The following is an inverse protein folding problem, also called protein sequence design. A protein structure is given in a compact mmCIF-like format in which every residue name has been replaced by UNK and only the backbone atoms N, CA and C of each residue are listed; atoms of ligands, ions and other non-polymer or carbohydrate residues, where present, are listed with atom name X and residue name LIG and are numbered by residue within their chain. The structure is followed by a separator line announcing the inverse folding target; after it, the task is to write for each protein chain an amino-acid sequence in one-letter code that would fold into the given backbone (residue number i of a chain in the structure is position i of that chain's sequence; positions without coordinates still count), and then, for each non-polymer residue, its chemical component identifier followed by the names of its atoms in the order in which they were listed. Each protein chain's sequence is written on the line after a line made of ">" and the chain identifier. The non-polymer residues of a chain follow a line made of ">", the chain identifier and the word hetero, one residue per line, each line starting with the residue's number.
data_IF_103175381545
#
_entry.id   IF_103175381545
#
_cell.length_a   1.000
_cell.length_b   1.000
_cell.length_c   1.000
_cell.angle_alpha   90.00
_cell.angle_beta   90.00
_cell.angle_gamma   90.00
#
_symmetry.space_group_name_H-M   'P 1'
#
loop_
_entity.id
_entity.type
_entity.pdbx_description
1 polymer ?
#
# COMPACT_ATOMS: atom_id res chain seq x y z
N UNK A 1 15.82 -25.25 -6.19
CA UNK A 1 14.61 -23.85 -5.66
C UNK A 1 14.36 -24.03 -4.33
N UNK A 2 13.96 -23.13 -3.30
CA UNK A 2 14.19 -23.39 -2.04
C UNK A 2 12.23 -22.81 -2.22
N UNK A 3 11.59 -23.72 -1.56
CA UNK A 3 10.14 -23.66 -1.29
C UNK A 3 10.21 -22.29 -0.60
N UNK A 4 9.11 -21.46 -0.83
CA UNK A 4 9.10 -20.40 -0.47
C UNK A 4 8.03 -20.23 1.32
N UNK A 5 9.22 -19.98 2.34
CA UNK A 5 8.90 -20.46 3.40
C UNK A 5 7.07 -19.73 3.67
N UNK A 6 6.64 -20.15 4.53
CA UNK A 6 4.91 -20.41 4.24
C UNK A 6 4.35 -18.53 5.25
N UNK A 7 4.14 -17.78 3.93
CA UNK A 7 3.50 -16.16 4.84
C UNK A 7 2.10 -17.21 5.27
N UNK A 8 2.21 -16.54 6.49
CA UNK A 8 1.17 -16.48 7.41
C UNK A 8 0.15 -15.07 8.21
N UNK A 9 -1.15 -14.95 7.34
CA UNK A 9 -1.79 -14.00 7.71
C UNK A 9 -1.87 -13.31 8.80
N UNK A 10 -1.57 -11.93 9.37
CA UNK A 10 -1.77 -11.84 11.06
C UNK A 10 -3.11 -10.74 10.93
N UNK A 11 -3.63 -10.90 12.22
CA UNK A 11 -5.02 -9.77 12.39
C UNK A 11 -5.01 -9.36 13.96
N UNK A 12 -4.90 -7.92 13.53
CA UNK A 12 -5.04 -7.55 15.02
C UNK A 12 -5.98 -6.54 15.00
N UNK A 13 -6.72 -6.47 16.23
CA UNK A 13 -8.03 -5.27 16.38
C UNK A 13 -7.37 -4.51 17.67
N UNK A 14 -8.42 -3.48 17.89
CA UNK A 14 -8.01 -3.11 18.73
C UNK A 14 -9.22 -1.75 18.63
N UNK A 15 -8.90 -0.54 19.67
CA UNK A 15 -9.55 0.57 20.12
C UNK A 15 -8.58 1.98 20.54
N UNK A 16 -8.84 2.98 20.08
CA UNK A 16 -8.13 4.06 20.75
C UNK A 16 -6.45 4.45 20.18
N UNK A 17 -5.83 5.12 20.31
CA UNK A 17 -4.21 5.16 20.20
C UNK A 17 -3.94 3.64 20.99
N UNK A 18 -2.75 3.07 20.00
CA UNK A 18 -1.97 1.85 20.08
C UNK A 18 -0.10 1.47 19.94
N UNK A 19 0.39 1.93 20.66
CA UNK A 19 1.76 0.91 19.97
C UNK A 19 1.28 -0.58 19.60
N UNK A 20 1.49 -0.82 18.41
CA UNK A 20 0.37 -2.14 18.17
C UNK A 20 2.39 -3.64 18.33
N UNK A 21 2.72 -4.14 18.81
CA UNK A 21 3.57 -4.98 17.96
C UNK A 21 3.14 -6.14 17.13
N UNK A 22 3.82 -6.21 15.87
CA UNK A 22 3.40 -6.92 14.66
C UNK A 22 4.00 -8.22 14.82
N UNK A 23 3.56 -9.09 13.78
CA UNK A 23 4.55 -10.18 13.25
C UNK A 23 4.69 -10.15 11.47
N UNK A 24 6.08 -10.18 10.96
CA UNK A 24 5.94 -9.89 9.69
C UNK A 24 4.71 -11.13 9.02
N UNK A 25 3.97 -11.21 8.15
CA UNK A 25 3.45 -12.24 7.44
C UNK A 25 4.42 -12.94 6.55
N UNK A 26 5.92 -12.71 6.20
CA UNK A 26 6.68 -13.18 5.40
C UNK A 26 7.95 -12.86 6.11
N UNK A 27 8.42 -13.71 5.82
CA UNK A 27 10.71 -13.76 6.19
C UNK A 27 11.26 -12.79 5.81
N UNK A 28 10.87 -12.32 4.36
CA UNK A 28 12.16 -10.96 4.05
C UNK A 28 10.60 -10.84 2.52
N UNK A 29 11.23 -9.27 2.17
CA UNK A 29 10.42 -8.54 1.27
C UNK A 29 9.28 -7.64 1.63
N UNK A 30 9.03 -7.01 1.29
CA UNK A 30 7.58 -6.22 1.19
C UNK A 30 6.50 -6.97 2.10
N UNK A 31 5.33 -6.70 2.63
CA UNK A 31 4.05 -7.20 2.68
C UNK A 31 2.95 -5.62 3.26
N UNK A 32 1.70 -6.48 3.02
CA UNK A 32 0.69 -5.27 2.85
C UNK A 32 0.03 -5.04 3.94
N UNK A 33 0.18 -4.08 4.39
CA UNK A 33 -1.27 -3.68 5.65
C UNK A 33 -2.69 -3.07 5.17
N UNK A 34 -3.53 -4.22 5.37
CA UNK A 34 -4.86 -3.86 5.02
C UNK A 34 -5.78 -3.04 6.09
N UNK A 35 -6.03 -2.26 6.46
CA UNK A 35 -6.07 -1.04 7.18
C UNK A 35 -7.65 -0.89 7.56
N UNK A 36 -8.32 -1.08 8.40
CA UNK A 36 -9.93 -0.27 8.27
C UNK A 36 -9.91 0.22 10.05
N UNK A 37 -10.82 1.61 10.38
CA UNK A 37 -11.14 2.43 10.85
C UNK A 37 -12.47 2.56 11.00
N UNK A 38 -13.30 2.51 11.78
CA UNK A 38 -14.92 3.06 12.12
C UNK A 38 -14.72 4.42 12.78
N UNK A 39 -13.44 4.93 13.46
CA UNK A 39 -13.39 6.16 13.95
C UNK A 39 -14.35 7.13 12.82
N UNK A 40 -14.13 8.63 13.89
CA UNK A 40 -15.04 9.41 13.11
C UNK A 40 -14.27 10.61 13.11
N UNK A 41 -13.15 10.88 13.81
CA UNK A 41 -11.85 11.63 14.11
C UNK A 41 -10.42 11.56 12.72
N UNK A 42 -9.44 12.24 13.73
CA UNK A 42 -8.16 11.83 12.89
C UNK A 42 -8.30 10.53 13.11
N UNK A 43 -7.76 9.77 12.35
CA UNK A 43 -7.34 7.99 11.96
C UNK A 43 -6.15 8.26 11.40
N UNK A 44 -4.74 7.95 12.26
CA UNK A 44 -3.48 7.62 11.70
C UNK A 44 -2.58 6.20 12.16
N UNK A 45 -1.60 5.81 10.64
CA UNK A 45 -1.04 4.71 11.49
C UNK A 45 0.32 4.83 10.94
N UNK A 46 1.53 4.55 11.50
CA UNK A 46 3.10 4.78 11.06
C UNK A 46 3.54 3.65 11.73
N UNK A 47 4.37 3.11 10.73
CA UNK A 47 5.29 2.27 10.59
C UNK A 47 6.65 2.77 12.07
N UNK A 48 7.10 2.41 12.78
CA UNK A 48 8.17 2.33 13.75
C UNK A 48 9.10 1.99 13.29
N UNK A 49 10.58 2.55 13.39
CA UNK A 49 12.01 2.26 12.94
C UNK A 49 12.42 1.28 14.28
N UNK A 50 13.72 1.18 14.65
CA UNK A 50 14.42 0.13 15.80
C UNK A 50 14.46 1.29 17.28
N UNK A 51 14.42 2.31 16.72
CA UNK A 51 14.59 3.44 17.81
C UNK A 51 13.35 3.92 18.24
N UNK A 52 12.19 3.39 17.65
CA UNK A 52 10.55 3.39 18.13
C UNK A 52 10.10 5.47 17.19
N UNK A 53 10.67 5.67 16.49
CA UNK A 53 10.49 6.72 15.67
C UNK A 53 9.82 6.66 14.64
N UNK A 54 9.15 7.14 13.90
CA UNK A 54 8.08 7.30 13.01
C UNK A 54 8.84 7.31 11.61
N UNK A 55 8.42 6.17 10.93
CA UNK A 55 9.20 6.19 9.38
C UNK A 55 8.17 5.94 8.07
N UNK A 56 7.31 5.25 8.32
CA UNK A 56 6.51 5.34 6.98
C UNK A 56 5.11 5.45 7.23
N UNK A 57 4.36 6.27 6.59
CA UNK A 57 2.64 6.96 7.01
C UNK A 57 2.04 5.80 6.07
N UNK A 58 1.23 4.83 7.08
CA UNK A 58 0.35 3.97 5.98
C UNK A 58 -0.96 4.25 6.03
N UNK A 59 -1.49 4.72 6.73
CA UNK A 59 -3.25 5.41 6.49
C UNK A 59 -2.92 6.75 7.31
N UNK A 60 -3.77 8.03 6.80
CA UNK A 60 -4.20 9.27 7.76
C UNK A 60 -4.92 9.77 6.63
N UNK A 61 -6.52 9.65 7.38
CA UNK A 61 -7.60 9.96 7.27
C UNK A 61 -8.49 10.71 8.25
N UNK A 62 -9.68 12.25 8.21
CA UNK A 62 -10.57 12.17 8.77
C UNK A 62 -11.67 11.43 8.93
N UNK A 63 -12.31 10.43 10.13
CA UNK A 63 -13.16 9.74 9.88
C UNK A 63 -12.93 8.12 9.32
N UNK A 64 -13.61 7.33 8.82
CA UNK A 64 -13.65 5.96 8.58
C UNK A 64 -12.56 5.93 7.71
N UNK A 65 -11.88 4.60 7.76
CA UNK A 65 -10.46 4.50 6.35
C UNK A 65 -10.84 2.99 6.53
N UNK A 66 -10.83 2.79 5.04
CA UNK A 66 -10.32 1.46 4.48
C UNK A 66 -9.33 1.64 3.32
N UNK A 67 -8.83 0.82 3.53
CA UNK A 67 -6.91 0.94 2.58
C UNK A 67 -6.34 -0.36 2.82
N UNK A 68 -5.63 -0.17 1.40
CA UNK A 68 -4.19 -1.05 1.69
C UNK A 68 -3.17 -0.26 1.53
N UNK A 69 -1.59 -0.61 2.16
CA UNK A 69 -1.17 0.32 1.99
C UNK A 69 0.86 -0.76 2.06
N UNK A 70 1.57 -0.42 0.96
CA UNK A 70 2.56 -1.24 1.12
C UNK A 70 3.99 -1.53 3.02
N UNK A 71 4.51 -2.18 3.16
CA UNK A 71 5.13 -2.04 4.28
C UNK A 71 6.55 -2.94 4.24
N UNK A 72 7.54 -1.92 4.50
CA UNK A 72 8.66 -2.82 4.22
C UNK A 72 9.54 -2.64 2.73
N UNK A 73 8.96 -1.96 2.00
CA UNK A 73 8.97 -1.51 0.45
C UNK A 73 10.81 -1.59 -0.02
N UNK A 74 10.88 -0.56 1.08
CA UNK A 74 12.59 0.06 0.64
C UNK A 74 13.00 -0.57 1.77
N UNK A 75 13.27 -2.01 2.17
CA UNK A 75 14.20 -2.60 3.47
C UNK A 75 13.91 -2.11 4.46
N UNK A 76 13.54 -3.22 5.63
CA UNK A 76 13.47 -2.60 6.78
C UNK A 76 12.77 -4.22 7.11
N UNK A 77 12.38 -4.22 8.71
CA UNK A 77 11.91 -5.35 9.40
C UNK A 77 10.85 -4.32 10.25
N UNK A 78 9.97 -3.84 10.03
CA UNK A 78 9.08 -3.46 10.58
C UNK A 78 8.33 -4.52 11.94
N UNK A 79 8.61 -3.95 13.13
CA UNK A 79 7.51 -4.73 14.17
C UNK A 79 6.70 -4.12 15.18
N UNK A 80 6.59 -2.74 15.26
CA UNK A 80 5.83 -2.28 15.63
C UNK A 80 5.28 -0.95 14.78
N UNK A 81 3.66 -0.90 14.98
CA UNK A 81 3.13 0.30 14.14
C UNK A 81 2.64 1.50 15.48
N UNK A 82 2.58 2.56 15.46
CA UNK A 82 1.63 3.85 15.83
C UNK A 82 0.10 3.99 15.50
N UNK A 83 -0.46 3.52 16.04
CA UNK A 83 -2.06 4.10 15.24
C UNK A 83 -2.64 4.91 16.51
N UNK A 84 -3.20 6.26 16.07
CA UNK A 84 -3.86 7.50 16.59
C UNK A 84 -5.04 7.64 16.07
N UNK A 85 -6.08 6.89 17.11
CA UNK A 85 -7.67 6.70 16.68
C UNK A 85 -8.30 7.17 17.90
N UNK A 86 -9.72 7.53 17.16
CA UNK A 86 -11.01 8.25 18.34
C UNK A 86 -11.53 6.36 18.23
N UNK A 87 -11.63 5.97 17.56
CA UNK A 87 -12.48 4.35 17.03
C UNK A 87 -11.66 3.08 17.22
N UNK A 88 -12.72 2.00 16.73
CA UNK A 88 -12.32 0.79 16.48
C UNK A 88 -11.22 0.81 15.31
N UNK A 89 -10.32 -0.23 15.46
CA UNK A 89 -9.78 -0.39 13.98
C UNK A 89 -9.14 -2.01 14.13
N UNK A 90 -8.99 -2.48 12.85
CA UNK A 90 -8.49 -3.77 12.24
C UNK A 90 -7.26 -3.50 11.36
N UNK A 91 -6.34 -4.10 12.13
CA UNK A 91 -5.31 -4.49 10.60
C UNK A 91 -5.41 -5.74 10.14
N UNK A 92 -4.86 -5.86 9.05
CA UNK A 92 -4.39 -7.28 8.57
C UNK A 92 -3.23 -7.00 7.63
N UNK A 93 -2.50 -8.02 8.33
CA UNK A 93 -0.80 -7.85 7.81
C UNK A 93 -1.00 -9.35 6.27
N UNK A 94 -0.51 -9.04 5.37
CA UNK A 94 -0.84 -9.97 4.16
C UNK A 94 0.70 -9.49 3.53
N UNK A 95 0.77 -11.40 2.61
CA UNK A 95 1.50 -11.62 2.17
C UNK A 95 1.23 -10.21 0.53
N UNK A 96 2.48 -9.86 -0.42
CA UNK A 96 1.78 -9.19 -1.67
C UNK A 96 0.86 -9.45 -2.45
N UNK A 97 1.41 -11.01 -2.84
CA UNK A 97 0.45 -12.03 -3.32
C UNK A 97 -1.08 -11.86 -3.00
N UNK A 98 -1.39 -11.27 -2.06
CA UNK A 98 -2.85 -10.93 -1.73
C UNK A 98 -3.03 -9.56 -2.06
N UNK A 99 -2.28 -8.74 -2.84
CA UNK A 99 -2.89 -7.53 -3.80
C UNK A 99 -3.45 -7.96 -5.05
N UNK A 100 -4.50 -7.31 -5.10
CA UNK A 100 -5.36 -7.61 -7.06
C UNK A 100 -4.16 -7.16 -7.95
N UNK A 101 -4.07 -8.29 -9.23
CA UNK A 101 -3.36 -8.19 -10.08
C UNK A 101 -4.19 -7.45 -11.17
N UNK A 102 -3.63 -6.59 -11.63
CA UNK A 102 -3.70 -5.58 -12.37
C UNK A 102 -3.46 -6.36 -14.07
N UNK A 103 -4.34 -6.55 -14.50
CA UNK A 103 -4.35 -7.15 -15.92
C UNK A 103 -4.59 -6.17 -17.09
N UNK A 104 -5.70 -6.00 -17.60
CA UNK A 104 -6.34 -5.27 -18.79
C UNK A 104 -7.07 -3.83 -18.10
N UNK A 105 -7.35 -3.90 -16.77
CA UNK A 105 -8.20 -2.74 -16.37
C UNK A 105 -8.74 -2.84 -14.69
N UNK A 106 -8.21 -2.29 -13.69
CA UNK A 106 -8.40 -2.48 -12.52
C UNK A 106 -9.17 -1.04 -12.07
N UNK A 107 -10.27 -1.52 -11.74
CA UNK A 107 -10.98 -0.26 -10.53
C UNK A 107 -10.71 -0.37 -9.06
N UNK A 108 -10.51 1.06 -8.79
CA UNK A 108 -10.72 0.70 -7.36
C UNK A 108 -11.22 1.89 -6.07
N UNK A 109 -11.14 2.35 -5.34
CA UNK A 109 -11.19 3.99 -4.50
C UNK A 109 -10.54 3.79 -3.47
N UNK A 110 -9.93 5.07 -3.05
CA UNK A 110 -8.98 5.37 -1.87
C UNK A 110 -7.61 4.14 -2.31
N UNK A 111 -7.14 4.32 -1.26
CA UNK A 111 -5.19 4.14 -0.96
C UNK A 111 -5.38 2.23 -1.60
N UNK A 112 -4.86 2.03 -2.16
CA UNK A 112 -4.18 0.50 -2.46
C UNK A 112 -2.90 0.03 -3.13
N UNK A 113 -2.29 -1.25 -2.74
CA UNK A 113 -1.47 -1.69 -3.67
C UNK A 113 -1.60 -2.63 -4.59
N UNK A 114 -1.48 -2.78 -5.81
CA UNK A 114 -1.71 -3.72 -6.71
C UNK A 114 -0.37 -4.30 -7.60
N UNK A 115 -0.78 -5.35 -8.15
CA UNK A 115 0.52 -5.64 -8.58
C UNK A 115 0.61 -6.27 -10.60
N UNK A 116 1.58 -5.79 -10.96
CA UNK A 116 1.27 -5.72 -11.84
C UNK A 116 2.45 -7.17 -12.25
N UNK A 117 2.75 -8.10 -13.71
CA UNK A 117 3.42 -9.14 -14.09
C UNK A 117 3.35 -9.05 -15.68
N UNK A 118 3.00 -8.05 -16.02
CA UNK A 118 3.44 -7.92 -17.55
C UNK A 118 4.53 -6.86 -18.11
N UNK A 119 4.73 -6.58 -19.24
CA UNK A 119 5.59 -6.33 -19.87
C UNK A 119 5.75 -4.89 -19.69
N UNK A 120 6.41 -4.17 -19.98
CA UNK A 120 6.65 -2.72 -19.89
C UNK A 120 5.95 -2.01 -20.69
N UNK A 121 5.06 -1.52 -20.21
CA UNK A 121 3.74 -0.64 -21.45
C UNK A 121 3.43 0.67 -20.81
N UNK A 122 2.75 1.19 -21.48
CA UNK A 122 1.71 2.64 -20.86
C UNK A 122 0.84 2.17 -20.22
N UNK A 123 0.38 3.03 -19.32
CA UNK A 123 -0.67 3.03 -17.88
C UNK A 123 -1.26 3.79 -18.30
N UNK A 124 -2.43 4.43 -18.94
CA UNK A 124 -3.95 5.16 -18.72
C UNK A 124 -4.01 5.14 -17.02
N UNK A 125 -4.39 5.95 -16.26
CA UNK A 125 -4.76 5.84 -15.13
C UNK A 125 -5.56 7.69 -14.78
N UNK A 126 -6.50 7.66 -14.15
CA UNK A 126 -7.57 8.30 -13.91
C UNK A 126 -8.06 8.03 -12.47
N UNK A 127 -8.04 9.55 -12.06
CA UNK A 127 -8.52 9.86 -10.52
C UNK A 127 -9.41 10.63 -10.24
N UNK A 128 -10.56 10.78 -9.57
CA UNK A 128 -11.44 10.98 -9.21
C UNK A 128 -11.73 11.95 -7.79
N UNK A 129 -11.27 12.75 -7.07
CA UNK A 129 -10.93 12.98 -5.52
C UNK A 129 -10.60 14.66 -5.47
N UNK A 130 -10.19 14.90 -4.10
CA UNK A 130 -9.85 16.54 -3.67
C UNK A 130 -8.20 16.47 -3.08
N UNK A 131 -7.72 15.37 -2.46
CA UNK A 131 -6.32 15.89 -2.33
C UNK A 131 -4.86 14.63 -2.88
N UNK A 132 -4.12 14.47 -2.23
CA UNK A 132 -2.92 14.45 -3.18
C UNK A 132 -3.87 12.66 -3.50
N UNK A 133 -2.64 12.91 -4.84
CA UNK A 133 -2.86 11.31 -5.71
C UNK A 133 -1.99 10.93 -5.96
N UNK A 134 -1.33 9.80 -5.54
CA UNK A 134 0.21 9.62 -6.06
C UNK A 134 0.39 8.30 -6.31
N UNK A 135 0.81 7.86 -7.12
CA UNK A 135 0.97 6.23 -7.72
C UNK A 135 2.93 6.04 -8.13
N UNK A 136 3.07 5.27 -7.42
CA UNK A 136 4.35 4.72 -7.25
C UNK A 136 4.98 3.40 -7.40
N UNK A 137 5.85 2.90 -8.35
CA UNK A 137 6.11 1.50 -8.82
C UNK A 137 7.26 1.02 -7.81
N UNK A 138 7.05 0.12 -7.08
CA UNK A 138 8.46 -0.95 -6.71
C UNK A 138 8.60 -1.99 -6.76
N UNK A 139 9.79 -2.48 -6.44
CA UNK A 139 9.77 -4.33 -6.64
C UNK A 139 8.90 -5.01 -5.75
N UNK A 140 9.51 -6.00 -6.18
CA UNK A 140 8.64 -7.37 -5.21
C UNK A 140 9.60 -7.68 -4.32
N UNK A 141 10.91 -7.28 -4.55
CA UNK A 141 11.90 -7.63 -3.33
C UNK A 141 12.13 -6.20 -2.69
N UNK A 142 12.56 -6.44 -1.27
CA UNK A 142 12.93 -5.55 -0.31
C UNK A 142 14.68 -4.93 -0.41
N UNK A 143 14.57 -3.91 -1.07
CA UNK A 143 15.89 -3.42 -1.24
C UNK A 143 15.83 -2.23 -1.13
N UNK A 144 17.17 -1.40 -0.94
CA UNK A 144 17.72 0.13 -1.63
C UNK A 144 17.29 0.51 -2.82
N UNK A 145 16.78 -0.47 -3.67
CA UNK A 145 16.71 -0.34 -5.40
C UNK A 145 15.56 -0.26 -5.55
N UNK A 146 14.77 -0.51 -4.68
CA UNK A 146 13.18 -1.24 -4.47
C UNK A 146 11.94 -0.08 -5.81
N UNK A 147 12.52 1.02 -5.55
CA UNK A 147 11.82 2.40 -6.12
C UNK A 147 11.82 1.97 -7.41
N UNK A 148 10.92 2.11 -8.37
CA UNK A 148 10.82 1.75 -9.54
C UNK A 148 10.80 3.01 -10.55
N UNK A 149 10.03 4.12 -9.94
CA UNK A 149 9.40 5.35 -10.13
C UNK A 149 8.06 5.89 -10.08
N UNK A 150 8.00 7.15 -10.03
CA UNK A 150 7.02 7.88 -10.09
C UNK A 150 6.41 7.59 -10.91
N UNK A 151 4.56 7.62 -11.22
CA UNK A 151 3.53 7.00 -12.19
C UNK A 151 2.70 7.86 -12.41
N UNK A 152 2.27 8.68 -11.15
CA UNK A 152 1.23 9.99 -10.97
C UNK A 152 2.08 10.58 -9.77
N UNK A 153 1.53 12.17 -10.07
CA UNK A 153 2.13 12.94 -8.44
C UNK A 153 1.12 13.97 -9.05
N UNK A 154 -0.18 14.08 -8.38
CA UNK A 154 -1.10 15.50 -8.42
C UNK A 154 -2.48 15.79 -7.28
N UNK A 155 -3.04 16.72 -7.09
CA UNK A 155 -3.64 17.07 -6.04
C UNK A 155 -5.12 16.95 -7.22
N UNK A 156 -5.86 16.50 -6.41
CA UNK A 156 -7.63 16.28 -7.16
C UNK A 156 -7.90 15.34 -8.22
N UNK A 157 -8.26 15.25 -9.45
CA UNK A 157 -8.54 14.75 -10.43
C UNK A 157 -7.25 14.54 -10.88
N UNK A 158 -7.09 13.89 -11.56
CA UNK A 158 -5.69 13.28 -12.72
C UNK A 158 -6.63 12.34 -13.71
N UNK A 159 -5.96 12.71 -14.88
CA UNK A 159 -6.27 12.03 -16.38
C UNK A 159 -5.05 12.03 -16.88
N UNK A 160 -3.81 10.58 -16.90
CA UNK A 160 -2.81 10.73 -18.01
C UNK A 160 -2.13 9.75 -18.02
N UNK A 161 -1.32 9.59 -18.37
CA UNK A 161 -0.24 8.39 -19.20
C UNK A 161 1.16 8.35 -18.36
N UNK A 162 1.72 7.09 -18.15
CA UNK A 162 3.06 7.23 -17.63
C UNK A 162 3.58 5.44 -18.18
N UNK A 163 4.88 5.48 -18.17
CA UNK A 163 5.53 4.54 -18.14
C UNK A 163 5.87 3.29 -17.63
N UNK A 164 4.62 2.09 -17.07
CA UNK A 164 4.50 1.44 -16.60
C UNK A 164 5.65 0.14 -16.57
N UNK A 165 6.76 0.36 -15.77
CA UNK A 165 8.02 -0.58 -15.63
C UNK A 165 7.75 -2.78 -15.75
N UNK A 166 8.75 -2.87 -16.55
CA UNK A 166 8.03 -4.77 -16.32
C UNK A 166 8.05 -5.00 -15.39
N UNK A 167 6.69 -5.85 -14.80
CA UNK A 167 6.80 -6.66 -13.85
C UNK A 167 7.77 -7.62 -13.33
N UNK A 168 7.78 -8.66 -12.81
CA UNK A 168 7.09 -8.29 -11.56
C UNK A 168 7.40 -7.37 -10.91
N UNK A 169 5.96 -6.35 -10.27
CA UNK A 169 6.22 -5.05 -9.88
C UNK A 169 4.87 -4.76 -9.09
N UNK A 170 5.22 -3.84 -7.59
CA UNK A 170 4.14 -3.25 -7.31
C UNK A 170 3.26 -1.85 -7.66
N UNK A 171 2.56 -1.62 -7.66
CA UNK A 171 1.85 -0.32 -7.82
C UNK A 171 1.21 -0.04 -6.57
N UNK A 172 1.61 1.42 -5.88
CA UNK A 172 1.17 2.02 -4.67
C UNK A 172 0.85 2.77 -4.81
N UNK A 173 -0.71 3.42 -4.93
CA UNK A 173 -1.51 4.24 -4.86
C UNK A 173 -1.89 4.69 -3.72
N UNK A 174 -1.74 6.72 -3.50
CA UNK A 174 -2.44 7.18 -2.40
C UNK A 174 -3.73 7.91 -2.93
N UNK A 175 -4.50 8.03 -2.72
CA UNK A 175 -6.11 8.63 -3.10
C UNK A 175 -6.90 8.27 -2.82
N UNK A 176 -7.74 9.48 -2.41
CA UNK A 176 -9.18 9.75 -1.42
C UNK A 176 -10.07 9.54 -2.22
N UNK A 177 -10.44 9.22 -3.71
CA UNK A 177 -11.92 8.94 -4.61
C UNK A 177 -11.41 7.75 -5.46
N UNK A 178 -12.20 7.53 -6.34
CA UNK A 178 -12.74 6.86 -7.72
C UNK A 178 -10.96 6.71 -8.63
N UNK A 179 -10.58 5.73 -8.49
CA UNK A 179 -9.29 5.77 -10.10
C UNK A 179 -9.86 4.63 -10.58
N UNK A 180 -9.00 4.65 -11.80
CA UNK A 180 -8.69 3.68 -12.76
C UNK A 180 -7.36 3.39 -13.49
N UNK A 181 -6.94 2.26 -13.36
CA UNK A 181 -5.70 1.41 -14.00
C UNK A 181 -5.79 0.75 -15.40
N UNK A 182 -5.48 1.15 -16.32
CA UNK A 182 -5.40 0.70 -17.60
C UNK A 182 -4.01 0.35 -18.69
N UNK A 183 -3.49 -0.68 -18.74
CA UNK A 183 -1.86 -0.42 -19.13
C UNK A 183 -2.68 -1.01 -20.58
N UNK A 184 -1.90 -0.25 -21.75
CA UNK A 184 -1.89 -0.90 -22.75
C UNK A 184 -1.33 -2.21 -22.82
N UNK A 185 -2.07 -3.38 -23.65
CA UNK A 185 -2.02 -4.89 -23.28
C UNK A 185 -1.76 -4.56 -25.57
N UNK A 186 -0.21 -4.70 -25.42
CA UNK A 186 0.09 -5.34 -26.91
C UNK A 186 -0.63 -6.81 -27.69
#
# INVERSE_FOLDING_TARGET
>A
ASTPTAATPATYNGRGDKILTITSPVESGPFLAEIESRGTDNFAVWTLNAALETDKLLANTIGPHRGRALVDERGGRTTRLKIEADGEWTIRLLPVDAARLLTDRLTGTGPETVRWNGPRTVLATTHRGQSTFIVGAFTVEADKGAYLGTLANAIGDYDGESILPAGPCLIELEADGPWTLTPEVG
#
